data_IF_012765094837
#
_entry.id   IF_012765094837
#
_cell.length_a   1.000
_cell.length_b   1.000
_cell.length_c   1.000
_cell.angle_alpha   90.00
_cell.angle_beta   90.00
_cell.angle_gamma   90.00
#
_symmetry.space_group_name_H-M   'P 1'
#
loop_
_entity.id
_entity.type
_entity.pdbx_description
1 polymer ?
#
# COMPACT_ATOMS: atom_id res chain seq x y z
N UNK A 1 -6.44 9.29 -31.72
CA UNK A 1 -6.24 9.77 -30.69
C UNK A 1 -4.64 8.72 -30.48
N UNK A 2 -3.89 9.49 -29.61
CA UNK A 2 -2.66 8.38 -28.91
C UNK A 2 -3.04 7.85 -27.94
N UNK A 3 -2.84 6.62 -27.61
CA UNK A 3 -3.55 5.99 -26.86
C UNK A 3 -2.38 6.21 -25.66
N UNK A 4 -3.32 6.66 -24.42
CA UNK A 4 -3.01 7.01 -23.09
C UNK A 4 -2.44 5.91 -22.60
N UNK A 5 -1.10 6.20 -22.27
CA UNK A 5 0.06 4.86 -21.82
C UNK A 5 -0.78 4.09 -20.39
N UNK A 6 -0.91 3.53 -19.96
CA UNK A 6 -1.46 2.58 -18.92
C UNK A 6 -0.25 1.59 -18.01
N UNK A 7 -0.21 2.70 -16.58
CA UNK A 7 0.65 2.16 -15.74
C UNK A 7 -0.29 2.17 -14.17
N UNK A 8 0.34 0.78 -13.53
CA UNK A 8 0.14 0.32 -12.89
C UNK A 8 1.22 0.08 -11.53
N UNK A 9 1.29 0.91 -10.90
CA UNK A 9 2.32 1.00 -9.69
C UNK A 9 1.99 -0.11 -8.38
N UNK A 10 2.54 -0.67 -8.00
CA UNK A 10 2.45 -1.70 -7.03
C UNK A 10 3.67 -0.94 -6.07
N UNK A 11 2.93 -0.52 -4.95
CA UNK A 11 3.85 0.31 -3.36
C UNK A 11 3.52 -0.76 -2.40
N UNK A 12 4.82 -0.99 -1.49
CA UNK A 12 4.76 -1.54 -0.29
C UNK A 12 5.52 -0.57 0.95
N UNK A 13 6.34 -1.24 2.22
CA UNK A 13 6.72 -0.44 3.32
C UNK A 13 7.64 0.61 2.79
N UNK A 14 8.19 0.14 1.70
CA UNK A 14 9.92 0.27 1.44
C UNK A 14 9.53 1.79 0.66
N UNK A 15 8.38 2.21 0.54
CA UNK A 15 8.33 3.51 -0.02
C UNK A 15 8.27 4.70 0.91
N UNK A 16 7.94 3.98 2.11
CA UNK A 16 6.94 5.20 2.97
C UNK A 16 8.41 4.79 4.06
N UNK A 17 9.36 4.17 3.80
CA UNK A 17 10.33 4.40 4.91
C UNK A 17 11.50 5.56 5.19
N UNK A 18 11.79 6.14 4.12
CA UNK A 18 12.02 7.80 4.40
C UNK A 18 11.14 8.93 4.89
N UNK A 19 9.75 8.27 5.24
CA UNK A 19 9.00 9.05 6.05
C UNK A 19 8.51 8.83 7.10
N UNK A 20 9.85 7.99 7.77
CA UNK A 20 9.50 7.95 9.22
C UNK A 20 8.70 6.65 9.79
N UNK A 21 7.70 5.80 8.68
CA UNK A 21 7.17 4.45 8.80
C UNK A 21 8.02 3.06 8.56
N UNK A 22 8.07 2.52 9.87
CA UNK A 22 9.07 2.09 9.77
C UNK A 22 8.35 0.64 9.27
N UNK A 23 9.51 -0.15 8.72
CA UNK A 23 8.84 -1.26 7.65
C UNK A 23 8.57 -2.77 8.19
N UNK A 24 7.52 -3.48 7.40
CA UNK A 24 7.67 -4.96 7.83
C UNK A 24 8.59 -5.48 7.86
N UNK A 25 8.93 -6.23 8.86
CA UNK A 25 10.23 -6.99 9.02
C UNK A 25 9.75 -8.71 8.62
N UNK A 26 10.01 -9.12 7.03
CA UNK A 26 8.90 -10.31 7.02
C UNK A 26 10.16 -11.55 8.16
N UNK A 27 11.87 -11.53 7.80
CA UNK A 27 12.42 -12.37 8.12
C UNK A 27 12.61 -12.63 9.53
N UNK A 28 12.15 -11.81 10.61
CA UNK A 28 12.21 -12.00 11.83
C UNK A 28 10.69 -12.32 12.82
N UNK A 29 9.73 -11.82 11.41
CA UNK A 29 8.72 -12.34 12.17
C UNK A 29 7.80 -11.06 13.22
N UNK A 30 8.46 -9.84 12.95
CA UNK A 30 8.58 -8.59 13.70
C UNK A 30 7.77 -7.62 13.27
N UNK A 31 6.50 -6.87 13.64
CA UNK A 31 5.93 -5.61 13.11
C UNK A 31 6.17 -4.85 15.06
N UNK A 32 6.80 -3.67 14.49
CA UNK A 32 7.10 -2.65 15.60
C UNK A 32 7.37 -3.37 16.93
N UNK A 33 8.18 -4.48 17.02
CA UNK A 33 8.51 -5.64 17.76
C UNK A 33 7.18 -6.40 18.60
N UNK A 34 6.17 -6.64 17.98
CA UNK A 34 5.37 -7.30 18.16
C UNK A 34 5.24 -8.48 17.13
N UNK A 35 5.06 -9.58 17.57
CA UNK A 35 5.05 -11.04 16.57
C UNK A 35 3.36 -10.78 15.66
N UNK A 36 3.31 -11.17 14.61
CA UNK A 36 2.52 -11.05 13.67
C UNK A 36 1.36 -11.91 14.45
N UNK A 37 1.39 -12.47 15.38
CA UNK A 37 0.10 -13.70 15.26
C UNK A 37 -0.62 -13.27 16.49
N UNK A 38 0.12 -12.05 16.93
CA UNK A 38 -0.11 -11.37 18.10
C UNK A 38 -1.06 -10.52 17.96
N UNK A 39 -1.11 -9.42 17.05
CA UNK A 39 -1.74 -8.51 16.75
C UNK A 39 -2.11 -8.19 14.77
N UNK A 40 -2.33 -8.96 13.89
CA UNK A 40 -2.28 -8.99 12.11
C UNK A 40 -3.13 -10.20 12.24
N UNK A 41 -3.80 -10.72 12.81
CA UNK A 41 -4.77 -11.54 12.26
C UNK A 41 -5.99 -11.75 12.96
N UNK A 42 -6.86 -12.22 12.41
CA UNK A 42 -8.19 -12.51 12.98
C UNK A 42 -8.41 -12.86 14.32
N UNK A 43 -7.70 -14.33 14.69
CA UNK A 43 -7.41 -14.83 15.74
C UNK A 43 -6.44 -13.87 17.03
N UNK A 44 -6.09 -13.12 16.55
CA UNK A 44 -5.35 -12.37 17.50
C UNK A 44 -6.07 -11.19 18.05
N UNK A 45 -7.11 -10.64 16.97
CA UNK A 45 -8.23 -9.92 17.51
C UNK A 45 -9.08 -10.43 18.56
N UNK A 46 -9.68 -11.51 18.07
CA UNK A 46 -11.00 -12.36 18.93
C UNK A 46 -9.78 -12.90 20.47
N UNK A 47 -8.35 -12.86 20.41
CA UNK A 47 -7.64 -13.17 21.84
C UNK A 47 -7.57 -12.30 22.62
N UNK A 48 -7.25 -11.36 22.08
CA UNK A 48 -6.86 -9.82 22.89
C UNK A 48 -7.50 -8.40 22.24
N UNK A 49 -8.58 -8.54 21.79
CA UNK A 49 -8.96 -7.30 21.02
C UNK A 49 -8.27 -5.50 21.83
N UNK A 50 -7.87 -5.73 22.56
CA UNK A 50 -7.31 -4.61 23.52
C UNK A 50 -6.02 -4.24 23.21
N UNK A 51 -4.97 -5.70 23.05
CA UNK A 51 -3.79 -4.97 22.78
C UNK A 51 -3.85 -4.95 21.12
N UNK A 52 -4.73 -5.26 20.07
CA UNK A 52 -4.92 -5.21 19.04
C UNK A 52 -5.04 -3.69 18.45
N UNK A 53 -6.11 -3.10 18.97
CA UNK A 53 -6.99 -1.57 19.18
C UNK A 53 -5.02 -0.79 19.38
N UNK A 54 -4.60 -1.33 21.36
CA UNK A 54 -3.68 -0.28 21.71
C UNK A 54 -2.42 -0.03 20.35
N UNK A 55 -2.02 -1.43 19.61
CA UNK A 55 -1.28 -1.91 18.41
C UNK A 55 -1.43 -0.67 17.26
N UNK A 56 -2.55 -0.62 17.06
CA UNK A 56 -3.22 0.52 15.93
C UNK A 56 -3.19 1.93 16.22
N UNK A 57 -3.68 1.76 17.55
CA UNK A 57 -3.52 3.21 18.15
C UNK A 57 -2.26 4.05 17.93
N UNK A 58 -1.39 3.52 18.14
CA UNK A 58 -0.06 3.61 18.60
C UNK A 58 0.32 4.38 17.02
N UNK A 59 0.10 3.33 15.82
CA UNK A 59 0.34 3.64 15.00
C UNK A 59 -0.48 5.33 14.15
N UNK A 60 -1.33 4.80 14.26
CA UNK A 60 -2.34 5.97 14.08
C UNK A 60 -1.48 7.36 14.67
N UNK A 61 -1.40 7.46 15.99
CA UNK A 61 -0.56 8.55 16.27
C UNK A 61 0.55 8.99 16.10
N UNK A 62 1.35 7.70 15.23
CA UNK A 62 3.04 7.97 14.76
C UNK A 62 2.58 8.91 13.49
N UNK A 63 1.58 8.09 12.79
CA UNK A 63 1.18 8.29 11.64
C UNK A 63 0.42 10.02 10.72
N UNK A 64 -0.26 10.53 12.39
CA UNK A 64 -0.68 11.56 12.83
C UNK A 64 0.18 12.58 13.33
N UNK A 65 1.27 12.38 13.53
CA UNK A 65 2.66 13.08 14.11
C UNK A 65 3.13 14.19 12.52
N UNK A 66 3.47 15.19 13.24
CA UNK A 66 4.25 16.05 12.45
C UNK A 66 5.81 15.74 11.45
N UNK A 67 6.17 14.36 12.29
CA UNK A 67 7.51 13.58 11.68
C UNK A 67 7.18 13.25 10.35
N UNK A 68 5.79 12.71 10.42
CA UNK A 68 5.53 11.74 9.16
C UNK A 68 4.79 12.51 8.30
N UNK A 69 5.77 12.85 7.17
CA UNK A 69 5.11 13.64 5.37
C UNK A 69 5.41 12.88 4.89
N UNK A 70 4.49 13.20 3.07
CA UNK A 70 5.27 12.51 2.22
C UNK A 70 6.45 12.82 1.54
N UNK A 71 7.28 11.86 0.97
CA UNK A 71 8.71 12.16 0.55
C UNK A 71 8.49 11.77 -1.11
N UNK A 72 9.78 12.53 -1.75
CA UNK A 72 10.09 12.78 -2.99
C UNK A 72 9.48 11.28 -3.84
N UNK A 73 9.42 10.17 -3.09
CA UNK A 73 8.44 9.14 -4.26
C UNK A 73 7.23 9.44 -4.46
N UNK A 74 6.29 9.73 -3.42
CA UNK A 74 5.11 9.99 -3.53
C UNK A 74 4.73 11.16 -3.75
N UNK A 75 5.79 12.37 -3.76
CA UNK A 75 5.32 13.29 -4.43
C UNK A 75 5.46 12.98 -5.87
N UNK A 76 6.74 12.70 -6.55
CA UNK A 76 7.19 11.93 -8.27
C UNK A 76 5.87 11.11 -8.19
N UNK A 77 5.38 10.36 -8.04
CA UNK A 77 4.44 9.08 -8.16
C UNK A 77 2.50 10.03 -8.31
N UNK A 78 2.61 11.10 -7.85
CA UNK A 78 1.42 11.61 -7.81
C UNK A 78 1.36 13.04 -9.00
N UNK A 79 2.98 13.64 -9.30
CA UNK A 79 2.83 13.87 -10.24
C UNK A 79 2.37 13.26 -11.66
N UNK A 80 3.37 11.84 -11.80
CA UNK A 80 3.05 11.69 -12.71
C UNK A 80 1.46 11.25 -13.10
N UNK A 81 0.52 11.11 -12.17
CA UNK A 81 -0.58 10.62 -12.19
C UNK A 81 -1.31 12.05 -12.39
N UNK A 82 -0.83 13.55 -12.80
CA UNK A 82 -1.15 14.22 -13.11
C UNK A 82 -0.94 14.68 -14.72
N UNK A 83 -0.12 14.02 -15.02
CA UNK A 83 0.48 13.62 -16.66
C UNK A 83 -1.01 13.21 -17.50
N UNK A 84 -1.06 13.96 -18.48
CA UNK A 84 -2.16 13.87 -19.61
C UNK A 84 -1.96 12.80 -20.39
N UNK A 85 -0.66 12.28 -20.75
CA UNK A 85 -0.26 11.15 -21.47
C UNK A 85 -0.37 9.36 -20.85
N UNK A 86 -0.39 9.75 -19.84
CA UNK A 86 -0.44 8.43 -19.04
C UNK A 86 -1.83 8.21 -18.23
N UNK A 87 -2.21 6.83 -17.69
CA UNK A 87 -3.14 6.74 -16.83
C UNK A 87 -2.91 5.88 -15.95
N UNK A 88 -2.73 6.36 -14.52
CA UNK A 88 -2.11 5.96 -13.55
C UNK A 88 -2.94 5.01 -12.11
N UNK A 89 -2.95 3.66 -12.03
CA UNK A 89 -3.27 3.16 -10.82
C UNK A 89 -2.21 2.77 -9.80
N UNK A 90 -2.51 3.35 -8.75
CA UNK A 90 -1.82 3.05 -7.83
C UNK A 90 -2.15 1.96 -6.55
N UNK A 91 -1.60 0.72 -6.97
CA UNK A 91 -2.14 -0.23 -5.74
C UNK A 91 -0.97 -0.20 -4.37
N UNK A 92 -1.32 0.05 -3.12
CA UNK A 92 -1.02 0.37 -2.45
C UNK A 92 -1.08 -0.88 -1.29
N UNK A 93 0.02 -1.66 -1.12
CA UNK A 93 -0.06 -2.74 0.35
C UNK A 93 0.02 -1.96 1.50
N UNK A 94 0.59 -0.51 1.52
CA UNK A 94 0.25 0.43 2.79
C UNK A 94 -0.40 0.95 3.79
N UNK A 95 -1.00 1.12 4.68
CA UNK A 95 -2.09 1.71 5.51
C UNK A 95 -1.55 2.79 5.94
N UNK A 96 -0.93 3.39 5.60
CA UNK A 96 -1.21 4.90 5.66
C UNK A 96 -1.20 5.91 4.38
N UNK A 97 -1.55 6.66 4.36
CA UNK A 97 -2.41 7.82 3.99
C UNK A 97 -1.76 8.80 2.88
N UNK A 98 -0.06 8.39 3.18
CA UNK A 98 0.72 9.03 2.29
C UNK A 98 1.25 9.82 0.78
N UNK A 99 0.28 8.32 0.08
CA UNK A 99 -0.38 9.03 -1.11
C UNK A 99 -1.15 9.70 -1.64
N UNK A 100 -2.15 10.04 -0.93
CA UNK A 100 -3.46 10.89 -0.59
C UNK A 100 -2.39 11.89 -0.24
N UNK A 101 -2.07 12.49 0.82
CA UNK A 101 -1.35 13.96 1.42
C UNK A 101 0.05 14.27 0.20
N UNK A 102 0.47 13.23 -0.73
CA UNK A 102 0.79 13.83 -1.66
C UNK A 102 0.31 14.42 -3.04
N UNK A 103 -0.74 13.71 -3.41
CA UNK A 103 -1.66 14.58 -4.15
C UNK A 103 -2.76 13.27 -5.28
N UNK A 104 -2.44 11.95 -5.03
CA UNK A 104 -2.52 10.94 -5.78
C UNK A 104 -4.10 10.58 -5.40
N UNK A 105 -4.64 10.47 -6.42
CA UNK A 105 -5.97 10.26 -6.19
C UNK A 105 -6.65 8.79 -6.55
N UNK A 106 -5.99 8.32 -7.75
CA UNK A 106 -6.74 6.65 -7.90
C UNK A 106 -5.58 5.63 -7.43
N UNK A 107 -6.02 5.54 -6.02
CA UNK A 107 -5.27 4.70 -5.02
C UNK A 107 -6.23 3.56 -4.78
N UNK A 108 -5.63 2.38 -4.94
CA UNK A 108 -6.37 1.30 -3.80
C UNK A 108 -5.49 0.63 -3.07
N UNK A 109 -6.03 1.40 -1.80
CA UNK A 109 -5.52 0.40 -0.61
C UNK A 109 -6.09 -0.87 -0.62
N UNK A 110 -5.15 -1.88 -0.93
CA UNK A 110 -5.43 -3.34 -0.92
C UNK A 110 -5.40 -3.89 0.42
N UNK A 111 -4.76 -3.42 1.68
CA UNK A 111 -4.80 -3.63 2.65
C UNK A 111 -5.53 -3.32 3.65
N UNK A 112 -6.20 -1.97 3.22
CA UNK A 112 -6.85 -1.00 4.26
C UNK A 112 -6.38 -0.03 4.60
N UNK A 113 -6.83 0.98 5.73
CA UNK A 113 -6.08 2.02 5.71
C UNK A 113 -6.14 2.29 7.38
N UNK A 114 -5.27 2.93 7.94
CA UNK A 114 -5.06 3.38 9.47
C UNK A 114 -5.95 4.04 9.88
N UNK A 115 -6.45 4.84 8.97
CA UNK A 115 -7.52 6.14 8.94
C UNK A 115 -8.71 5.85 9.15
N UNK A 116 -9.12 4.29 8.96
CA UNK A 116 -10.28 3.87 8.77
C UNK A 116 -10.93 2.83 10.03
N UNK A 117 -11.81 2.54 10.45
CA UNK A 117 -12.52 1.43 10.99
C UNK A 117 -13.43 1.20 10.34
N UNK A 118 -14.03 -0.04 10.97
CA UNK A 118 -15.50 -0.53 10.30
C UNK A 118 -16.02 -1.30 11.57
N UNK A 119 -17.42 -1.55 10.94
CA UNK A 119 -17.94 -2.52 12.10
C UNK A 119 -18.34 -3.72 11.45
N UNK A 120 -17.96 -4.83 12.11
CA UNK A 120 -17.85 -6.37 11.91
C UNK A 120 -19.57 -6.53 11.87
N UNK A 121 -20.39 -6.51 12.33
CA UNK A 121 -21.45 -6.72 12.19
C UNK A 121 -22.36 -5.89 11.00
N UNK A 122 -22.17 -4.79 10.24
CA UNK A 122 -22.78 -4.32 9.54
C UNK A 122 -21.90 -4.03 8.30
N UNK A 123 -20.49 -3.79 8.12
CA UNK A 123 -19.78 -3.66 7.44
C UNK A 123 -19.51 -2.05 7.11
N UNK A 124 -20.15 -1.46 7.30
CA UNK A 124 -20.07 0.51 7.59
C UNK A 124 -18.80 0.74 7.67
N UNK A 125 -17.62 1.61 7.23
CA UNK A 125 -16.55 2.18 7.40
C UNK A 125 -16.66 3.48 7.67
N UNK A 126 -15.88 3.48 8.64
CA UNK A 126 -15.97 5.24 9.39
C UNK A 126 -14.20 5.53 9.71
N UNK A 127 -14.04 7.33 8.78
CA UNK A 127 -12.97 7.74 9.35
C UNK A 127 -13.32 7.77 10.49
N UNK A 128 -11.38 7.85 11.66
CA UNK A 128 -10.85 7.92 12.83
C UNK A 128 -9.47 8.22 13.00
N UNK A 129 -9.65 9.44 13.55
CA UNK A 129 -8.39 9.82 13.85
C UNK A 129 -7.95 10.00 14.75
N UNK A 130 -8.84 9.56 15.98
CA UNK A 130 -8.69 9.25 17.79
C UNK A 130 -8.15 8.16 18.17
N UNK A 131 -8.13 7.43 19.15
CA UNK A 131 -7.79 6.09 19.52
C UNK A 131 -9.28 5.58 19.34
N UNK A 132 -9.16 4.30 19.60
CA UNK A 132 -10.17 3.47 19.09
C UNK A 132 -9.94 2.50 20.23
N UNK A 133 -11.02 2.08 21.08
CA UNK A 133 -11.28 1.29 22.42
C UNK A 133 -12.40 -0.38 21.98
N UNK A 134 -12.27 -1.19 22.95
CA UNK A 134 -13.08 -2.20 22.64
C UNK A 134 -14.51 -1.69 23.00
N UNK A 135 -14.77 -1.09 23.97
CA UNK A 135 -16.03 0.03 24.74
C UNK A 135 -17.00 0.79 23.51
N UNK A 136 -16.29 1.27 22.56
CA UNK A 136 -16.68 2.21 21.82
C UNK A 136 -17.99 1.62 21.29
N UNK A 137 -18.95 2.65 20.94
CA UNK A 137 -20.38 2.04 20.65
C UNK A 137 -20.47 2.64 19.03
N UNK A 138 -20.54 1.27 18.27
CA UNK A 138 -20.67 1.80 16.68
C UNK A 138 -21.94 3.05 16.90
N UNK A 139 -21.65 3.72 15.80
CA UNK A 139 -22.32 4.74 15.05
C UNK A 139 -23.74 3.60 14.67
N UNK A 140 -23.49 2.48 13.76
CA UNK A 140 -24.06 2.47 12.94
C UNK A 140 -25.22 1.28 13.67
N UNK A 141 -25.05 0.60 15.05
CA UNK A 141 -25.55 -0.56 15.57
C UNK A 141 -26.02 -0.49 16.83
N UNK A 142 -24.95 0.93 17.33
CA UNK A 142 -25.12 1.12 18.92
C UNK A 142 -24.51 0.09 19.80
N UNK A 143 -23.86 -0.57 19.44
CA UNK A 143 -23.21 -1.97 19.68
C UNK A 143 -21.73 -1.48 20.08
N UNK A 144 -21.27 -1.72 21.30
CA UNK A 144 -19.35 -1.92 21.96
C UNK A 144 -18.92 -3.04 21.40
N UNK A 145 -18.07 -3.22 21.19
CA UNK A 145 -17.08 -4.56 20.61
C UNK A 145 -16.96 -5.45 19.36
N UNK A 146 -17.91 -4.11 18.72
CA UNK A 146 -18.37 -4.18 16.87
C UNK A 146 -17.12 -3.57 15.91
N UNK A 147 -16.55 -2.90 16.86
CA UNK A 147 -15.42 -1.64 15.79
C UNK A 147 -13.99 -2.78 15.65
N UNK A 148 -13.55 -2.53 14.57
CA UNK A 148 -11.93 -2.99 14.08
C UNK A 148 -11.22 -2.14 13.55
N UNK A 149 -9.89 -2.36 13.10
CA UNK A 149 -8.92 -1.16 12.24
C UNK A 149 -9.80 -2.06 10.85
N UNK A 150 -9.72 -1.00 10.14
CA UNK A 150 -10.31 -1.36 8.49
C UNK A 150 -8.53 -1.79 7.55
N UNK A 151 -8.43 -2.93 8.24
CA UNK A 151 -6.82 -3.51 7.85
C UNK A 151 -7.10 -4.66 7.66
N UNK A 152 -6.57 -4.83 6.00
CA UNK A 152 -6.99 -6.92 5.70
C UNK A 152 -5.79 -7.61 6.68
N UNK A 153 -5.75 -8.67 7.54
CA UNK A 153 -5.19 -9.32 8.68
C UNK A 153 -4.44 -10.37 7.62
N UNK A 154 -3.17 -10.95 7.97
CA UNK A 154 -2.71 -12.20 7.53
C UNK A 154 -3.93 -13.28 7.71
N UNK A 155 -4.48 -13.81 6.68
CA UNK A 155 -5.54 -15.25 6.41
C UNK A 155 -6.87 -14.09 5.69
N UNK A 156 -6.83 -13.00 6.10
CA UNK A 156 -8.21 -11.91 5.04
C UNK A 156 -8.06 -12.14 3.99
N UNK A 157 -8.75 -12.06 2.57
CA UNK A 157 -8.42 -11.32 1.77
C UNK A 157 -8.32 -10.18 0.89
N UNK A 158 -7.14 -9.60 0.54
CA UNK A 158 -6.85 -7.79 0.02
C UNK A 158 -8.56 -7.38 -0.42
N UNK A 159 -8.65 -6.05 -0.33
CA UNK A 159 -9.93 -5.27 -1.23
C UNK A 159 -9.39 -5.03 -2.54
N UNK A 160 -10.70 -5.37 -3.11
CA UNK A 160 -10.60 -5.16 -4.74
C UNK A 160 -9.54 -5.79 -5.34
N UNK A 161 -9.71 -6.77 -5.13
CA UNK A 161 -8.86 -8.08 -5.97
C UNK A 161 -8.81 -7.90 -7.55
N UNK A 162 -9.96 -8.24 -7.74
CA UNK A 162 -10.78 -8.22 -8.91
C UNK A 162 -10.38 -6.87 -10.11
N UNK A 163 -10.25 -5.86 -9.51
CA UNK A 163 -10.13 -4.34 -10.28
C UNK A 163 -8.50 -4.66 -10.49
N UNK A 164 -7.98 -4.86 -9.43
CA UNK A 164 -6.50 -5.17 -9.32
C UNK A 164 -5.69 -5.71 -10.33
N UNK A 165 -6.74 -6.91 -10.34
CA UNK A 165 -5.93 -8.04 -11.87
C UNK A 165 -6.59 -7.67 -12.78
N UNK A 166 -7.72 -6.72 -13.25
CA UNK A 166 -8.13 -6.66 -14.29
C UNK A 166 -7.02 -5.17 -14.69
N UNK A 167 -7.05 -4.30 -14.00
CA UNK A 167 -5.88 -3.18 -14.16
C UNK A 167 -4.92 -3.47 -14.75
N UNK A 168 -3.93 -4.70 -13.74
CA UNK A 168 -2.29 -5.63 -13.96
C UNK A 168 -3.08 -6.07 -15.50
N UNK A 169 -3.73 -6.86 -16.02
CA UNK A 169 -3.95 -7.52 -17.10
C UNK A 169 -3.82 -6.79 -18.53
N UNK A 170 -4.11 -5.65 -18.01
CA UNK A 170 -4.40 -4.13 -19.23
C UNK A 170 -3.06 -2.93 -19.32
N UNK A 171 -2.46 -3.48 -18.23
CA UNK A 171 -1.34 -2.37 -18.75
C UNK A 171 -0.70 -2.87 -19.44
N UNK A 172 0.18 -0.90 -19.60
CA UNK A 172 1.67 -1.62 -20.60
C UNK A 172 2.26 -1.12 -19.71
N UNK A 173 2.69 -1.17 -18.17
CA UNK A 173 3.90 -1.02 -17.28
C UNK A 173 3.48 -1.37 -16.23
N UNK A 174 3.87 -1.97 -15.61
CA UNK A 174 3.74 -2.67 -14.13
C UNK A 174 5.05 -2.17 -13.48
N UNK A 175 4.78 -0.84 -12.53
CA UNK A 175 5.96 -0.66 -11.44
C UNK A 175 5.90 -1.15 -10.16
N UNK A 176 6.73 -2.17 -9.38
CA UNK A 176 6.73 -2.39 -8.28
C UNK A 176 7.90 -1.48 -7.27
N UNK A 177 7.12 -0.86 -6.26
CA UNK A 177 8.24 0.11 -5.27
C UNK A 177 8.19 -0.28 -3.94
N UNK A 178 9.45 -0.55 -3.22
CA UNK A 178 9.69 -1.03 -2.22
C UNK A 178 8.93 -2.30 -1.66
N UNK A 179 8.85 -3.21 -2.35
CA UNK A 179 7.88 -4.43 -1.54
C UNK A 179 8.92 -5.21 -1.54
N UNK A 180 8.60 -6.61 -0.53
CA UNK A 180 9.92 -7.58 -0.09
C UNK A 180 9.39 -8.84 -1.31
N UNK A 181 8.44 -8.56 -1.81
CA UNK A 181 8.10 -9.99 -2.79
C UNK A 181 7.89 -11.07 -2.20
N UNK A 182 7.60 -10.91 -0.49
CA UNK A 182 6.88 -12.40 0.11
C UNK A 182 5.60 -13.03 0.21
N UNK A 183 4.48 -11.51 0.12
CA UNK A 183 3.58 -12.02 0.71
C UNK A 183 2.81 -11.69 -0.56
N UNK A 184 1.87 -12.88 -0.74
CA UNK A 184 0.57 -13.34 -1.68
C UNK A 184 -0.75 -12.47 -1.71
N UNK A 185 -1.22 -11.74 -1.99
CA UNK A 185 -1.69 -12.25 -3.62
C UNK A 185 -0.03 -11.62 -4.30
N UNK A 186 0.16 -10.33 -3.87
CA UNK A 186 0.79 -8.77 -4.34
C UNK A 186 2.50 -9.68 -4.99
N UNK A 187 2.77 -10.14 -4.62
CA UNK A 187 4.09 -10.97 -4.75
C UNK A 187 4.16 -11.80 -6.16
N UNK A 188 2.67 -11.96 -6.70
CA UNK A 188 2.47 -12.88 -7.76
C UNK A 188 1.92 -11.98 -8.83
N UNK A 189 1.62 -10.34 -8.72
CA UNK A 189 1.19 -9.06 -10.07
C UNK A 189 2.21 -9.25 -10.89
N UNK A 190 3.75 -9.47 -10.32
CA UNK A 190 4.53 -9.46 -11.94
C UNK A 190 4.78 -10.11 -12.94
N UNK A 191 4.03 -11.35 -11.96
CA UNK A 191 4.17 -12.77 -13.03
C UNK A 191 2.72 -12.27 -14.13
N UNK A 192 1.50 -12.10 -13.59
CA UNK A 192 0.24 -11.71 -14.31
C UNK A 192 0.63 -10.54 -15.26
N UNK A 193 1.24 -9.29 -14.76
CA UNK A 193 1.89 -8.05 -15.94
C UNK A 193 2.89 -8.61 -17.00
N UNK A 194 3.54 -9.65 -16.88
CA UNK A 194 4.78 -10.58 -17.60
C UNK A 194 4.02 -11.24 -18.67
N UNK A 195 2.62 -12.16 -18.44
CA UNK A 195 1.83 -12.63 -18.90
C UNK A 195 0.89 -11.51 -19.84
N UNK A 196 0.49 -10.72 -19.57
CA UNK A 196 -0.36 -9.86 -20.19
C UNK A 196 0.95 -8.97 -21.29
N UNK A 197 1.74 -9.10 -20.79
CA UNK A 197 2.98 -8.44 -21.82
C UNK A 197 3.41 -7.11 -21.63
N UNK A 198 3.07 -6.48 -19.90
CA UNK A 198 3.60 -5.08 -19.51
C UNK A 198 5.14 -5.36 -19.48
N UNK A 199 5.90 -3.88 -19.57
CA UNK A 199 7.06 -3.79 -19.05
C UNK A 199 7.09 -3.39 -17.71
N UNK A 200 7.93 -4.81 -16.94
CA UNK A 200 7.60 -4.79 -15.47
C UNK A 200 9.09 -4.42 -15.24
N UNK A 201 8.72 -3.46 -13.57
CA UNK A 201 9.86 -2.33 -13.16
C UNK A 201 10.19 -3.03 -11.58
N UNK A 202 11.33 -3.18 -11.51
CA UNK A 202 11.03 -3.01 -9.74
C UNK A 202 12.16 -1.50 -9.43
N UNK A 203 11.65 -1.11 -8.51
CA UNK A 203 12.28 -0.17 -7.99
C UNK A 203 12.61 -0.18 -5.76
N UNK A 204 14.02 -0.82 -5.70
CA UNK A 204 13.70 -0.89 -4.71
C UNK A 204 15.35 -0.46 -3.54
N UNK A 205 15.27 -1.03 -2.36
CA UNK A 205 16.45 -0.89 -1.34
C UNK A 205 16.97 -1.80 -1.82
N UNK A 206 17.12 -3.14 -2.07
CA UNK A 206 17.09 -3.86 -1.96
C UNK A 206 16.35 -5.26 -2.84
N UNK A 207 17.23 -6.16 -3.89
CA UNK A 207 16.38 -7.23 -4.63
C UNK A 207 15.43 -7.84 -3.67
N UNK A 208 13.54 -7.69 -4.25
CA UNK A 208 12.67 -8.76 -3.55
C UNK A 208 12.80 -10.24 -3.71
N UNK A 209 12.52 -11.06 -3.35
CA UNK A 209 12.33 -12.59 -3.31
C UNK A 209 11.85 -13.00 -4.98
N UNK A 210 11.26 -12.17 -5.83
CA UNK A 210 10.87 -12.25 -6.89
C UNK A 210 11.40 -11.39 -8.10
N UNK A 211 12.41 -10.57 -7.31
CA UNK A 211 13.52 -9.64 -8.37
C UNK A 211 13.50 -10.62 -9.71
N UNK A 212 13.77 -11.82 -10.25
CA UNK A 212 14.00 -12.31 -11.35
C UNK A 212 12.79 -12.49 -12.04
N UNK A 213 11.96 -12.17 -11.92
CA UNK A 213 10.29 -11.80 -13.19
C UNK A 213 10.30 -10.80 -13.35
N UNK A 214 11.00 -9.38 -13.35
CA UNK A 214 11.23 -8.04 -13.38
C UNK A 214 12.54 -7.95 -14.43
N UNK A 215 12.14 -7.26 -15.57
CA UNK A 215 12.62 -6.73 -17.05
C UNK A 215 13.56 -6.04 -16.43
N UNK A 216 12.84 -4.52 -16.15
CA UNK A 216 13.77 -4.12 -15.23
C UNK A 216 14.29 -3.85 -14.01
N UNK A 217 15.54 -3.25 -13.20
CA UNK A 217 15.39 -3.86 -11.79
C UNK A 217 16.46 -1.77 -11.48
N UNK A 218 16.36 -1.34 -10.53
CA UNK A 218 16.88 -0.41 -10.19
C UNK A 218 16.78 -0.44 -8.46
N UNK A 219 18.57 -0.12 -8.08
CA UNK A 219 17.80 -0.61 -6.34
C UNK A 219 18.78 0.91 -5.96
N UNK A 220 18.48 1.48 -4.95
CA UNK A 220 18.54 2.25 -3.88
C UNK A 220 17.23 2.86 -3.41
N UNK A 221 17.20 4.29 -3.02
CA UNK A 221 16.39 4.84 -2.22
C UNK A 221 15.15 5.45 -2.59
N UNK A 222 14.07 4.95 -1.90
CA UNK A 222 12.68 5.43 -2.90
C UNK A 222 12.79 6.68 -3.49
N UNK A 223 13.43 7.80 -2.75
CA UNK A 223 13.34 9.34 -2.99
C UNK A 223 14.12 9.67 -3.78
N UNK A 224 14.94 8.39 -4.19
CA UNK A 224 15.98 8.99 -5.36
C UNK A 224 15.87 8.40 -6.45
N UNK A 225 15.73 6.83 -6.70
CA UNK A 225 15.10 6.40 -7.38
C UNK A 225 13.81 6.16 -8.57
N UNK A 226 12.96 6.75 -7.75
CA UNK A 226 11.68 6.79 -8.17
C UNK A 226 10.99 8.14 -8.89
N UNK A 227 11.56 8.89 -8.52
CA UNK A 227 11.37 10.44 -8.79
C UNK A 227 12.62 10.39 -10.59
N UNK A 228 13.66 9.99 -10.08
CA UNK A 228 14.24 9.67 -11.51
C UNK A 228 14.17 8.68 -12.57
N UNK A 229 13.43 7.84 -12.37
CA UNK A 229 12.52 6.62 -13.26
C UNK A 229 11.24 7.52 -14.00
N UNK A 230 11.07 7.51 -13.20
CA UNK A 230 9.22 7.99 -13.79
C UNK A 230 9.04 9.69 -14.64
N UNK A 231 10.59 10.93 -13.89
CA UNK A 231 11.14 11.45 -15.08
C UNK A 231 11.44 10.80 -16.42
N UNK A 232 12.44 10.11 -16.51
CA UNK A 232 12.91 9.43 -17.62
C UNK A 232 11.89 8.97 -18.59
N UNK A 233 10.69 8.27 -17.58
CA UNK A 233 9.95 7.23 -18.16
C UNK A 233 8.88 8.46 -19.11
N UNK A 234 8.69 9.22 -18.36
CA UNK A 234 7.54 10.81 -19.52
C UNK A 234 8.19 11.10 -20.30
N UNK A 235 9.76 11.06 -20.42
CA UNK A 235 10.85 12.14 -21.47
C UNK A 235 10.91 11.36 -22.49
N UNK A 236 10.41 10.05 -22.57
CA UNK A 236 10.15 9.19 -23.51
C UNK A 236 9.12 9.02 -24.00
N UNK A 237 8.24 9.56 -23.23
CA UNK A 237 7.00 9.83 -23.91
C UNK A 237 6.31 10.76 -24.79
N UNK A 238 6.72 11.57 -24.24
CA UNK A 238 6.79 13.11 -24.99
C UNK A 238 7.63 13.64 -26.24
N UNK A 239 8.63 12.58 -26.19
CA UNK A 239 9.58 12.60 -27.65
C UNK A 239 9.16 11.62 -29.06
N UNK A 240 7.77 11.24 -28.86
CA UNK A 240 7.19 10.36 -29.90
C UNK A 240 5.81 11.01 -30.79
#
# INVERSE_FOLDING_TARGET
MEKTKSIVILTGAGVSAESGIRTFRANDGLWENHRIEDVATPEAFERDPSLVHRFYNRRRAHLLSHEVRPNRAHTAISQLEQNEHVSVLVVTQNIDDLHERAGSKNIIHMHGELLKSYCQKTGNRYAIRADLGVDDQCACCQLSHTLRPDIVWFGEMPYQMDKIYEAIEQCDVFISIGTSGNVYPAAGFVQIANQAGAHTVELNMAPSLVESEFKEKIYGSATDVVPRYLEALVSIECAI
#
